data_IF_888200687283
#
_entry.id   IF_888200687283
#
_cell.length_a   1.000
_cell.length_b   1.000
_cell.length_c   1.000
_cell.angle_alpha   90.00
_cell.angle_beta   90.00
_cell.angle_gamma   90.00
#
_symmetry.space_group_name_H-M   'P 1'
#
loop_
_entity.id
_entity.type
_entity.pdbx_description
1 polymer ?
#
# COMPACT_ATOMS: atom_id res chain seq x y z
N UNK A 1 3.34 36.81 -21.19
CA UNK A 1 3.85 36.71 -20.27
C UNK A 1 3.25 35.29 -19.72
N UNK A 2 3.60 34.93 -19.09
CA UNK A 2 2.58 33.92 -18.44
C UNK A 2 2.80 34.37 -16.51
N UNK A 3 1.74 34.74 -16.18
CA UNK A 3 1.22 35.23 -14.76
C UNK A 3 1.50 33.88 -14.02
N UNK A 4 2.70 34.85 -13.02
CA UNK A 4 2.91 33.65 -11.84
C UNK A 4 1.64 33.01 -11.15
N UNK A 5 1.79 31.79 -10.94
CA UNK A 5 0.57 31.44 -9.92
C UNK A 5 0.24 31.76 -8.80
N UNK A 6 -1.10 32.08 -8.29
CA UNK A 6 -0.92 33.29 -7.24
C UNK A 6 -1.01 32.30 -6.51
N UNK A 7 -0.42 32.88 -5.45
CA UNK A 7 0.07 32.47 -3.93
C UNK A 7 -1.15 31.49 -3.10
N UNK A 8 -2.49 32.28 -3.45
CA UNK A 8 -3.61 32.22 -3.05
C UNK A 8 -4.41 30.85 -3.66
N UNK A 9 -4.37 30.65 -5.18
CA UNK A 9 -4.81 29.72 -5.71
C UNK A 9 -3.81 28.31 -5.24
N UNK A 10 -2.65 27.98 -4.86
CA UNK A 10 -1.68 27.22 -4.47
C UNK A 10 -2.22 26.83 -3.40
N UNK A 11 -2.53 27.75 -2.69
CA UNK A 11 -2.93 27.51 -1.14
C UNK A 11 -4.07 26.31 -1.22
N UNK A 12 -4.97 27.03 -1.65
CA UNK A 12 -6.28 26.39 -1.92
C UNK A 12 -6.16 24.97 -2.44
N UNK A 13 -5.47 24.92 -3.82
CA UNK A 13 -5.28 23.40 -3.98
C UNK A 13 -4.64 22.47 -2.94
N UNK A 14 -3.83 23.15 -2.31
CA UNK A 14 -3.28 22.37 -1.24
C UNK A 14 -4.06 22.00 -0.53
N UNK A 15 -5.05 22.78 0.24
CA UNK A 15 -6.22 22.51 1.17
C UNK A 15 -7.26 21.43 0.75
N UNK A 16 -7.69 21.69 -0.64
CA UNK A 16 -8.77 20.84 -1.35
C UNK A 16 -7.76 19.67 -1.53
N UNK A 17 -6.84 19.23 -1.78
CA UNK A 17 -6.15 17.74 -1.23
C UNK A 17 -5.86 17.45 -0.65
N UNK A 18 -5.70 17.99 0.67
CA UNK A 18 -5.28 17.58 2.04
C UNK A 18 -6.63 17.17 2.49
N UNK A 19 -8.21 18.38 2.28
CA UNK A 19 -8.87 17.25 2.44
C UNK A 19 -9.84 16.17 1.94
N UNK A 20 -9.26 16.20 0.53
CA UNK A 20 -9.72 14.81 -0.34
C UNK A 20 -8.86 13.88 0.27
N UNK A 21 -7.58 13.84 0.67
CA UNK A 21 -7.32 12.48 0.92
C UNK A 21 -7.55 12.19 2.60
N UNK A 22 -8.25 13.29 3.49
CA UNK A 22 -8.75 12.78 4.65
C UNK A 22 -10.05 12.28 5.01
N UNK A 23 -10.87 13.06 3.64
CA UNK A 23 -12.70 12.14 3.41
C UNK A 23 -12.83 11.66 2.38
N UNK A 24 -12.08 11.17 1.48
CA UNK A 24 -12.56 10.34 0.85
C UNK A 24 -11.22 9.27 0.41
N UNK A 25 -10.46 8.89 1.77
CA UNK A 25 -9.39 7.45 1.26
C UNK A 25 -9.49 6.34 1.23
N UNK A 26 -10.87 5.89 1.01
CA UNK A 26 -11.28 4.92 0.39
C UNK A 26 -11.20 4.79 -1.17
N UNK A 27 -11.71 6.38 -1.83
CA UNK A 27 -11.40 6.40 -3.03
C UNK A 27 -10.06 6.09 -3.57
N UNK A 28 -9.03 6.65 -3.26
CA UNK A 28 -7.73 6.27 -3.13
C UNK A 28 -6.94 5.34 -3.33
N UNK A 29 -7.59 4.17 -2.19
CA UNK A 29 -7.57 3.08 -1.41
C UNK A 29 -8.04 1.89 -3.10
N UNK A 30 -9.39 2.16 -3.38
CA UNK A 30 -10.17 1.49 -4.18
C UNK A 30 -9.16 1.75 -5.95
N UNK A 31 -8.28 2.71 -5.95
CA UNK A 31 -7.86 2.87 -7.45
C UNK A 31 -6.68 2.47 -7.42
N UNK A 32 -5.77 2.34 -5.98
CA UNK A 32 -4.68 1.54 -6.26
C UNK A 32 -5.18 0.03 -6.14
N UNK A 33 -5.91 -0.29 -5.01
CA UNK A 33 -6.28 -2.18 -4.96
C UNK A 33 -6.57 -2.34 -6.78
N UNK A 34 -7.26 -1.32 -7.56
CA UNK A 34 -7.70 -1.65 -9.17
C UNK A 34 -6.00 -2.22 -10.01
N UNK A 35 -5.62 -0.95 -9.81
CA UNK A 35 -3.76 -0.55 -10.58
C UNK A 35 -3.20 -2.04 -10.18
N UNK A 36 -3.08 -2.33 -9.11
CA UNK A 36 -2.77 -3.68 -8.41
C UNK A 36 -3.08 -5.21 -9.48
N UNK A 37 -4.31 -4.87 -9.69
CA UNK A 37 -4.68 -6.24 -10.17
C UNK A 37 -4.88 -6.57 -11.37
N UNK A 38 -4.59 -4.79 -12.04
CA UNK A 38 -4.57 -4.97 -13.80
C UNK A 38 -2.69 -5.21 -13.50
N UNK A 39 -2.15 -5.06 -12.57
CA UNK A 39 -0.48 -5.67 -12.94
C UNK A 39 -0.58 -7.04 -12.61
N UNK A 40 -1.20 -7.66 -12.07
CA UNK A 40 -1.14 -8.93 -11.98
C UNK A 40 -2.15 -10.27 -13.09
N UNK A 41 -1.53 -10.59 -14.10
CA UNK A 41 -2.17 -11.43 -14.52
C UNK A 41 -1.83 -12.89 -14.56
N UNK A 42 -1.31 -13.16 -13.47
CA UNK A 42 -1.16 -14.40 -13.21
C UNK A 42 -1.42 -15.62 -12.64
N UNK A 43 -2.52 -14.71 -11.49
CA UNK A 43 -3.39 -15.52 -10.48
C UNK A 43 -4.45 -14.99 -10.44
N UNK A 44 -5.50 -16.01 -10.73
CA UNK A 44 -6.94 -15.27 -9.99
C UNK A 44 -7.63 -15.24 -8.51
N UNK A 45 -6.13 -15.53 -7.83
CA UNK A 45 -6.68 -15.42 -5.99
C UNK A 45 -6.56 -14.32 -5.54
N UNK A 46 -7.86 -13.56 -5.25
CA UNK A 46 -8.03 -12.30 -4.54
C UNK A 46 -7.23 -12.46 -2.93
N UNK A 47 -6.08 -12.50 -3.11
CA UNK A 47 -4.97 -12.76 -1.87
C UNK A 47 -4.99 -10.86 -1.29
N UNK A 48 -5.65 -11.00 -0.48
CA UNK A 48 -5.48 -9.40 0.65
C UNK A 48 -3.76 -9.07 0.28
N UNK A 49 -3.75 -7.87 -0.06
CA UNK A 49 -2.25 -7.12 0.26
C UNK A 49 -2.04 -7.15 1.78
N UNK A 50 -0.91 -7.05 1.71
CA UNK A 50 -0.28 -6.55 2.86
C UNK A 50 -0.68 -5.68 3.48
N UNK A 51 -0.91 -4.49 2.59
CA UNK A 51 -1.51 -2.83 3.02
C UNK A 51 -2.97 -2.81 2.78
N UNK A 52 -3.83 -4.10 2.80
CA UNK A 52 -5.48 -4.17 2.39
C UNK A 52 -5.83 -3.35 3.71
N UNK A 53 -5.35 -4.21 5.19
CA UNK A 53 -5.67 -3.50 6.03
C UNK A 53 -5.64 -2.01 6.74
N UNK A 54 -4.62 -1.17 6.36
CA UNK A 54 -3.56 -0.18 6.60
C UNK A 54 -3.77 0.80 5.73
N UNK A 55 -4.20 1.04 4.53
CA UNK A 55 -3.37 1.45 2.94
C UNK A 55 -4.94 2.96 3.54
N UNK A 56 -6.15 2.84 3.64
CA UNK A 56 -7.08 4.02 3.66
C UNK A 56 -6.46 4.71 5.14
N UNK A 57 -6.69 4.02 6.30
CA UNK A 57 -5.62 5.16 7.57
C UNK A 57 -4.60 5.36 7.08
N UNK A 58 -3.65 4.96 6.91
CA UNK A 58 -2.44 5.92 6.00
C UNK A 58 -2.45 6.92 5.19
N UNK A 59 -3.54 6.74 4.09
CA UNK A 59 -3.92 7.89 3.22
C UNK A 59 -4.38 8.91 4.15
N UNK A 60 -5.42 8.63 4.78
CA UNK A 60 -5.88 9.52 5.91
C UNK A 60 -4.96 10.28 6.61
N UNK A 61 -3.92 9.20 7.34
CA UNK A 61 -3.00 10.39 7.53
C UNK A 61 -1.96 11.25 7.04
N UNK A 62 -1.61 10.73 5.69
CA UNK A 62 -1.23 11.36 5.11
C UNK A 62 -1.59 12.84 4.71
N UNK A 63 -3.21 12.80 4.56
CA UNK A 63 -4.01 13.64 4.50
C UNK A 63 -4.02 15.07 5.60
N UNK A 64 -3.53 14.25 6.73
CA UNK A 64 -3.86 15.52 7.83
C UNK A 64 -2.13 16.02 7.43
N UNK A 65 -1.02 15.26 7.16
CA UNK A 65 0.32 15.99 6.88
C UNK A 65 0.37 16.94 6.01
N UNK A 66 -0.05 16.48 5.03
CA UNK A 66 -0.78 17.77 3.65
C UNK A 66 -0.94 18.95 4.18
N UNK A 67 -2.53 18.95 5.00
CA UNK A 67 -2.83 20.42 5.76
C UNK A 67 -2.18 20.48 6.93
N UNK A 68 -0.94 20.31 7.15
CA UNK A 68 0.70 21.07 8.17
C UNK A 68 0.75 20.38 9.20
N UNK A 69 0.03 19.17 9.77
CA UNK A 69 0.31 17.98 10.97
C UNK A 69 1.97 17.42 10.62
N UNK A 70 2.79 18.12 11.59
CA UNK A 70 4.27 17.91 11.64
C UNK A 70 4.53 16.24 11.97
N UNK A 71 3.86 15.54 12.40
CA UNK A 71 3.78 14.21 13.29
C UNK A 71 3.62 13.25 12.30
N UNK A 72 4.63 12.08 12.27
CA UNK A 72 4.34 10.89 11.49
C UNK A 72 3.26 10.48 10.83
N UNK A 73 2.95 10.36 9.69
CA UNK A 73 1.81 9.22 9.43
C UNK A 73 1.59 8.18 9.52
N UNK A 74 2.84 7.70 10.07
CA UNK A 74 2.95 6.32 10.00
C UNK A 74 2.87 5.95 11.45
N UNK A 75 3.65 6.65 12.21
CA UNK A 75 3.09 6.41 13.95
C UNK A 75 1.51 6.85 14.24
N UNK A 76 0.72 7.61 13.73
CA UNK A 76 -0.52 7.73 13.80
C UNK A 76 -1.50 6.89 13.05
N UNK A 77 -1.26 5.96 11.76
CA UNK A 77 -2.00 4.80 11.53
C UNK A 77 -2.52 4.21 12.60
N UNK A 78 -3.64 4.19 12.90
CA UNK A 78 -4.15 2.86 13.58
C UNK A 78 -4.96 1.98 12.64
N UNK A 79 -4.18 1.26 12.81
CA UNK A 79 -4.90 -0.22 11.75
C UNK A 79 -4.03 -1.59 11.94
N UNK A 80 -4.26 -2.40 11.04
CA UNK A 80 -3.59 -3.70 11.07
C UNK A 80 -2.47 -3.77 9.93
N UNK A 81 -1.38 -3.48 10.17
CA UNK A 81 -0.43 -4.02 9.15
C UNK A 81 0.03 -5.43 9.61
N UNK A 82 0.14 -5.85 7.87
CA UNK A 82 0.01 -7.69 8.03
C UNK A 82 1.04 -8.06 7.15
N UNK A 83 2.45 -8.78 8.21
CA UNK A 83 3.81 -9.33 7.65
C UNK A 83 3.81 -10.67 7.07
N UNK A 84 3.54 -11.16 5.76
CA UNK A 84 4.56 -12.16 5.41
C UNK A 84 5.90 -12.74 5.13
N UNK A 85 6.28 -13.38 6.22
CA UNK A 85 7.70 -13.76 6.38
C UNK A 85 8.12 -14.47 5.04
N UNK A 86 7.04 -15.27 4.23
CA UNK A 86 7.14 -16.07 3.21
C UNK A 86 7.27 -15.52 2.01
N UNK A 87 6.53 -14.19 1.93
CA UNK A 87 6.89 -13.60 0.39
C UNK A 87 7.65 -12.21 0.65
N UNK A 88 8.39 -11.94 2.00
CA UNK A 88 9.17 -11.43 2.23
C UNK A 88 9.03 -9.82 1.82
N UNK A 89 10.76 -9.19 2.44
CA UNK A 89 10.20 -7.54 1.54
C UNK A 89 10.17 -6.91 0.72
N UNK A 90 10.34 -8.12 -0.51
CA UNK A 90 10.21 -7.46 -2.37
C UNK A 90 9.02 -7.52 -2.23
N UNK A 91 7.76 -8.41 -1.80
CA UNK A 91 6.37 -7.81 -2.17
C UNK A 91 5.74 -6.58 -1.64
N UNK A 92 6.77 -6.34 -0.13
CA UNK A 92 6.05 -4.45 0.21
C UNK A 92 6.63 -3.62 -0.40
N UNK A 93 8.03 -3.96 -0.74
CA UNK A 93 8.68 -2.99 -1.61
C UNK A 93 7.75 -2.63 -3.04
N UNK A 94 7.37 -3.99 -3.72
CA UNK A 94 6.56 -3.62 -4.63
C UNK A 94 4.62 -2.94 -4.30
N UNK A 95 4.39 -3.46 -3.19
CA UNK A 95 2.57 -2.71 -2.42
C UNK A 95 2.84 -1.45 -2.54
N UNK A 96 4.23 -0.68 -1.68
CA UNK A 96 4.23 0.59 -1.41
C UNK A 96 4.79 1.06 -2.62
N UNK A 97 5.41 0.45 -3.64
CA UNK A 97 6.00 1.24 -4.91
C UNK A 97 4.39 1.75 -5.48
N UNK A 98 3.62 0.96 -5.74
CA UNK A 98 2.23 0.73 -6.31
C UNK A 98 1.52 1.79 -5.08
N UNK A 99 1.35 1.92 -3.87
CA UNK A 99 0.91 2.89 -3.72
C UNK A 99 1.20 4.66 -3.92
N UNK A 100 3.02 4.55 -4.21
CA UNK A 100 3.76 5.89 -3.98
C UNK A 100 2.95 6.56 -5.42
N UNK A 101 2.97 5.53 -6.71
CA UNK A 101 2.98 6.09 -7.49
C UNK A 101 0.98 6.44 -7.37
N UNK A 102 0.07 5.91 -7.25
CA UNK A 102 -1.11 5.57 -7.05
C UNK A 102 -1.66 7.57 -6.31
N UNK A 103 -0.43 7.67 -4.90
CA UNK A 103 -0.70 8.72 -4.35
C UNK A 103 -0.50 10.14 -4.93
N UNK A 104 1.10 10.13 -5.56
CA UNK A 104 1.10 11.12 -6.62
C UNK A 104 0.63 11.27 -7.80
N UNK A 105 0.26 10.48 -8.25
CA UNK A 105 -1.02 10.79 -9.81
C UNK A 105 -2.11 11.32 -9.22
N UNK A 106 -2.96 10.72 -8.08
CA UNK A 106 -3.92 11.52 -7.65
C UNK A 106 -3.77 12.99 -6.75
N UNK A 107 -2.18 12.95 -6.45
CA UNK A 107 -2.23 14.33 -6.03
C UNK A 107 -1.49 15.23 -7.23
N UNK A 108 -1.03 14.96 -8.50
CA UNK A 108 -1.34 15.60 -9.56
C UNK A 108 -2.55 15.90 -10.33
N UNK A 109 -3.56 14.76 -10.28
CA UNK A 109 -4.75 15.19 -11.16
C UNK A 109 -5.56 16.07 -10.29
N UNK A 110 -5.25 15.82 -9.03
CA UNK A 110 -6.02 17.52 -7.74
C UNK A 110 -5.33 19.09 -7.21
N UNK A 111 -3.80 18.98 -8.68
CA UNK A 111 -3.62 20.18 -8.43
C UNK A 111 -1.70 20.26 -8.24
N UNK A 112 -1.88 19.23 -7.37
CA UNK A 112 -0.67 19.42 -5.83
C UNK A 112 0.58 19.87 -6.88
N UNK A 113 1.46 20.01 -6.02
CA UNK A 113 2.46 20.69 -6.51
C UNK A 113 4.00 20.18 -6.31
N UNK A 114 5.38 20.23 -5.97
CA UNK A 114 6.67 19.43 -5.56
C UNK A 114 6.40 19.41 -4.23
N UNK A 115 5.95 20.69 -3.22
CA UNK A 115 5.76 20.09 -1.86
C UNK A 115 4.61 19.03 -1.43
N UNK A 116 3.40 19.11 -1.88
CA UNK A 116 2.74 17.85 -1.38
C UNK A 116 3.11 16.22 -2.30
N UNK A 117 3.97 16.62 -3.19
CA UNK A 117 4.39 15.22 -3.55
C UNK A 117 6.01 14.82 -2.90
N UNK A 118 6.82 15.84 -2.73
CA UNK A 118 7.52 15.88 -1.29
C UNK A 118 7.18 14.86 -0.09
N UNK A 119 6.22 15.53 0.46
CA UNK A 119 5.62 15.32 1.49
C UNK A 119 5.10 13.57 1.47
N UNK A 120 4.36 13.38 0.53
CA UNK A 120 3.65 12.09 0.14
C UNK A 120 5.07 11.04 0.05
N UNK A 121 5.95 11.48 -0.84
CA UNK A 121 7.18 10.60 -0.74
C UNK A 121 8.05 10.11 0.51
N UNK A 122 8.25 11.04 1.02
CA UNK A 122 8.62 11.04 2.72
C UNK A 122 7.76 9.90 3.31
N UNK A 123 6.66 10.34 3.28
CA UNK A 123 5.95 9.18 4.31
C UNK A 123 5.80 7.88 3.96
N UNK A 124 6.14 7.65 2.54
CA UNK A 124 6.01 6.67 1.90
C UNK A 124 7.02 5.74 2.34
N UNK A 125 8.75 6.50 2.00
CA UNK A 125 9.56 5.79 2.42
C UNK A 125 9.65 5.72 4.09
N UNK A 126 9.36 6.31 4.41
CA UNK A 126 9.31 5.79 6.24
C UNK A 126 8.54 4.86 6.54
N UNK A 127 7.29 4.74 6.01
CA UNK A 127 6.58 3.44 6.06
C UNK A 127 6.83 2.47 5.37
N UNK A 128 7.81 2.30 4.70
CA UNK A 128 8.68 1.11 3.53
C UNK A 128 9.81 0.90 4.25
N UNK A 129 10.42 1.84 5.27
CA UNK A 129 12.24 1.65 5.69
C UNK A 129 11.35 0.66 7.30
N UNK A 130 10.41 1.16 7.78
CA UNK A 130 9.48 0.97 9.37
C UNK A 130 9.33 -0.60 9.10
N UNK A 131 8.13 -0.66 7.66
CA UNK A 131 7.89 -2.13 7.74
C UNK A 131 8.54 -3.06 7.38
N UNK A 132 9.40 -2.87 6.39
CA UNK A 132 10.82 -3.57 6.27
C UNK A 132 11.30 -3.72 7.66
N UNK A 133 11.54 -3.50 8.59
CA UNK A 133 12.43 -3.27 9.91
C UNK A 133 11.56 -4.06 10.35
N UNK A 134 10.67 -3.73 10.89
CA UNK A 134 9.52 -5.02 11.59
C UNK A 134 9.56 -6.40 10.84
N UNK A 135 9.29 -6.09 9.43
CA UNK A 135 9.58 -7.61 8.86
C UNK A 135 10.59 -8.46 9.46
N UNK A 136 11.60 -7.49 9.46
CA UNK A 136 13.29 -8.69 9.93
C UNK A 136 12.96 -8.36 10.97
N UNK A 137 12.53 -8.06 11.84
CA UNK A 137 12.14 -8.62 13.55
C UNK A 137 11.16 -10.03 13.35
N UNK A 138 10.55 -9.84 12.92
CA UNK A 138 9.44 -10.95 12.59
C UNK A 138 10.57 -12.26 12.16
N UNK A 139 11.93 -12.15 11.60
CA UNK A 139 12.50 -13.19 11.16
C UNK A 139 13.89 -13.84 12.37
N UNK A 140 14.29 -12.03 12.79
CA UNK A 140 15.66 -12.32 13.79
C UNK A 140 14.91 -11.10 14.44
N UNK A 141 15.02 -11.56 15.90
CA UNK A 141 14.01 -11.02 16.75
C UNK A 141 15.77 -9.52 17.38
N UNK A 142 16.32 -10.02 16.89
CA UNK A 142 17.69 -9.01 17.36
C UNK A 142 18.08 -8.40 16.41
N UNK A 143 17.01 -8.34 15.48
CA UNK A 143 17.38 -7.07 14.24
C UNK A 143 16.96 -5.94 14.84
N UNK A 144 17.42 -4.89 14.20
CA UNK A 144 16.99 -3.05 14.22
C UNK A 144 15.86 -3.02 14.36
N UNK A 145 15.42 -2.10 15.35
CA UNK A 145 14.07 -1.81 14.96
C UNK A 145 13.52 -0.82 14.67
N UNK A 146 11.87 0.02 13.67
CA UNK A 146 11.73 0.76 12.92
C UNK A 146 12.68 1.73 13.56
N UNK A 147 12.79 2.91 13.37
CA UNK A 147 13.10 4.19 13.15
C UNK A 147 12.00 4.74 13.87
N UNK A 148 10.76 4.74 13.16
CA UNK A 148 9.38 5.17 13.30
C UNK A 148 8.34 4.13 13.64
N UNK A 149 7.88 4.32 14.88
CA UNK A 149 7.01 3.10 15.32
C UNK A 149 5.68 3.03 14.20
N UNK A 150 5.14 2.06 14.11
CA UNK A 150 3.78 1.83 13.04
C UNK A 150 2.42 2.25 14.93
N UNK A 151 1.88 2.91 14.38
CA UNK A 151 0.77 3.34 15.48
C UNK A 151 -0.29 2.30 15.47
N UNK A 152 -0.32 1.14 14.76
CA UNK A 152 -0.90 -0.13 14.62
C UNK A 152 -0.89 -1.32 15.38
N UNK A 153 -1.36 -2.11 14.92
CA UNK A 153 -1.31 -3.85 15.46
C UNK A 153 -0.37 -4.21 14.26
N UNK A 154 0.65 -5.02 15.05
CA UNK A 154 1.41 -5.91 13.50
C UNK A 154 1.38 -7.13 13.56
N UNK A 155 0.35 -7.98 12.33
CA UNK A 155 0.36 -9.31 12.63
C UNK A 155 1.32 -10.27 11.76
N UNK A 156 1.38 -10.93 12.14
CA UNK A 156 2.11 -12.24 11.04
C UNK A 156 1.00 -12.92 10.45
N UNK A 157 1.12 -12.69 9.06
CA UNK A 157 0.35 -13.05 7.72
C UNK A 157 1.24 -14.31 7.61
N UNK A 158 -0.25 -16.03 7.47
CA UNK A 158 -0.18 -16.88 7.18
C UNK A 158 -1.44 -16.93 6.12
N UNK A 159 -0.23 -17.24 4.99
CA UNK A 159 -1.53 -17.89 3.58
C UNK A 159 -1.61 -19.06 3.81
N UNK A 160 -3.03 -19.48 3.71
CA UNK A 160 -2.96 -20.78 3.72
C UNK A 160 -2.59 -21.21 2.56
N UNK A 161 -1.83 -21.96 2.66
CA UNK A 161 -1.40 -23.36 1.31
C UNK A 161 -2.59 -23.51 0.60
N UNK A 162 -2.25 -22.98 -0.56
CA UNK A 162 -3.34 -23.64 -1.73
C UNK A 162 -3.50 -24.75 -1.75
N UNK A 163 -4.49 -25.10 -1.80
CA UNK A 163 -4.93 -26.91 -2.04
C UNK A 163 -4.40 -26.69 -3.70
N UNK A 164 -3.71 -27.43 -3.60
CA UNK A 164 -2.87 -27.84 -4.85
C UNK A 164 -4.35 -28.83 -5.26
N UNK A 165 -4.88 -28.80 -6.56
CA UNK A 165 -5.95 -29.76 -7.10
C UNK A 165 -4.93 -30.93 -7.26
N UNK A 166 -5.40 -32.13 -6.59
CA UNK A 166 -4.60 -32.80 -6.61
C UNK A 166 -5.11 -33.60 -8.00
N UNK A 167 -3.98 -33.53 -8.69
CA UNK A 167 -4.46 -34.26 -10.62
C UNK A 167 -4.83 -36.01 -9.59
N UNK A 168 -6.26 -36.20 -10.07
CA UNK A 168 -6.30 -37.61 -9.58
C UNK A 168 -4.63 -38.68 -10.30
N UNK A 169 -3.84 -39.35 -9.45
CA UNK A 169 -3.38 -39.99 -10.32
C UNK A 169 -4.23 -41.23 -10.37
N UNK A 170 -4.09 -42.05 -11.96
CA UNK A 170 -5.19 -42.78 -12.85
C UNK A 170 -6.33 -42.73 -13.29
N UNK A 171 -6.38 -42.47 -14.78
CA UNK A 171 -7.20 -43.25 -15.80
C UNK A 171 -6.41 -43.89 -16.74
N UNK A 172 -5.46 -44.69 -16.11
CA UNK A 172 -5.34 -45.78 -17.48
C UNK A 172 -6.40 -46.81 -17.26
N UNK A 173 -6.94 -47.58 -18.26
CA UNK A 173 -7.39 -48.44 -18.31
C UNK A 173 -9.15 -48.03 -19.25
N UNK A 174 -9.27 -48.42 -20.47
CA UNK A 174 -10.40 -49.03 -20.74
C UNK A 174 -11.67 -47.89 -21.65
N UNK A 175 -11.14 -48.59 -22.68
CA UNK A 175 -11.61 -48.50 -24.25
C UNK A 175 -11.93 -49.44 -25.13
N UNK A 176 -12.40 -50.77 -25.10
CA UNK A 176 -12.80 -51.73 -25.85
C UNK A 176 -13.15 -50.72 -27.27
N UNK A 177 -12.79 -50.69 -28.47
CA UNK A 177 -13.44 -50.13 -29.75
C UNK A 177 -14.34 -51.26 -30.43
N UNK A 178 -15.78 -51.23 -30.22
CA UNK A 178 -17.27 -51.56 -30.92
C UNK A 178 -17.62 -50.69 -31.53
N UNK A 179 -17.65 -49.91 -32.73
CA UNK A 179 -18.73 -50.46 -33.91
C UNK A 179 -18.22 -49.45 -34.96
#
# INVERSE_FOLDING_TARGET
>A
MRKAPDMNERGRRAAVLARFFRQQPDRIAALWRRTRLASNEVEPRAFLGQLDGLVEAFIREVGLTLDGEESSPWSRTRAVLRLSPERGARALYDEFAALRRCLVDASEVLGGGDWERERINRAVDEAVDSAVALLQRLKDPRADGPRVPFGGLVVEYFERPSRVKRVPPDAKYGRPAMH
#
